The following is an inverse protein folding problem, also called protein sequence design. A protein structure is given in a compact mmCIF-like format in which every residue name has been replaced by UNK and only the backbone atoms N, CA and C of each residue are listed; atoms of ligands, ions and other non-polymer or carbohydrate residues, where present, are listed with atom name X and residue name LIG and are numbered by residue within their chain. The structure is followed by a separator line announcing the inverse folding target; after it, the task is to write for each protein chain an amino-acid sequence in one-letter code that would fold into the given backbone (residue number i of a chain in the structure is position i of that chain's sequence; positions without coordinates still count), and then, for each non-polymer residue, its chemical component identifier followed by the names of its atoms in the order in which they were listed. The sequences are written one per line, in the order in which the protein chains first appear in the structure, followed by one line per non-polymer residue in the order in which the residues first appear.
data_IF_945512763397
#
_entry.id   IF_945512763397
#
_cell.length_a   1.000
_cell.length_b   1.000
_cell.length_c   1.000
_cell.angle_alpha   90.00
_cell.angle_beta   90.00
_cell.angle_gamma   90.00
#
_symmetry.space_group_name_H-M   'P 1'
#
loop_
_entity.id
_entity.type
_entity.pdbx_description
1 polymer ?
#
# COMPACT_ATOMS: atom_id res chain seq x y z
N UNK A 1 9.32 9.82 0.99
CA UNK A 1 8.95 9.54 -0.24
C UNK A 1 8.30 10.28 -1.62
N UNK A 2 8.67 11.26 -1.39
CA UNK A 2 7.85 12.28 -2.96
C UNK A 2 9.73 11.87 -3.68
N UNK A 3 10.63 11.70 -3.87
CA UNK A 3 11.97 10.90 -4.69
C UNK A 3 11.84 9.85 -4.52
N UNK A 4 11.38 9.00 -4.37
CA UNK A 4 11.85 7.30 -4.29
C UNK A 4 10.86 6.67 -5.92
N UNK A 5 11.76 6.34 -6.44
CA UNK A 5 11.16 5.92 -7.49
C UNK A 5 10.88 4.33 -7.46
N UNK A 6 9.49 4.10 -7.26
CA UNK A 6 8.86 2.43 -6.63
C UNK A 6 8.79 1.74 -7.88
N UNK A 7 9.46 0.88 -8.45
CA UNK A 7 8.12 -0.30 -9.04
C UNK A 7 6.26 -0.17 -9.14
N UNK A 8 6.12 1.31 -9.04
CA UNK A 8 4.73 1.31 -9.08
C UNK A 8 3.76 0.37 -10.53
N UNK A 9 4.05 -0.15 -11.27
CA UNK A 9 3.28 -1.80 -11.82
C UNK A 9 2.75 -2.84 -10.65
N UNK A 10 3.94 -3.21 -10.25
CA UNK A 10 4.16 -4.33 -9.15
C UNK A 10 2.97 -4.29 -8.09
N UNK A 11 3.34 -2.44 -7.61
CA UNK A 11 2.80 -2.55 -6.52
C UNK A 11 1.08 -2.13 -6.62
N UNK A 12 1.19 -1.38 -7.87
CA UNK A 12 -0.61 -1.15 -7.93
C UNK A 12 -1.57 -2.36 -8.37
N UNK A 13 -0.91 -3.09 -9.05
CA UNK A 13 -1.55 -4.44 -9.17
C UNK A 13 -2.09 -4.95 -7.38
N UNK A 14 -1.06 -5.57 -6.79
CA UNK A 14 -1.55 -5.79 -5.55
C UNK A 14 -2.37 -4.89 -4.68
N UNK A 15 -2.07 -3.75 -4.71
CA UNK A 15 -2.94 -3.00 -4.29
C UNK A 15 -4.24 -2.80 -4.37
N UNK A 16 -4.55 -2.69 -5.80
CA UNK A 16 -6.13 -2.91 -6.82
C UNK A 16 -6.38 -4.31 -6.21
N UNK A 17 -5.70 -4.79 -5.91
CA UNK A 17 -6.07 -6.46 -5.89
C UNK A 17 -6.87 -6.46 -4.20
N UNK A 18 -6.34 -5.87 -3.55
CA UNK A 18 -6.31 -5.63 -1.95
C UNK A 18 -7.56 -4.61 -2.11
N UNK A 19 -8.01 -3.76 -2.63
CA UNK A 19 -9.09 -2.79 -2.67
C UNK A 19 -9.99 -3.47 -2.97
N UNK A 20 -10.48 -4.11 -3.98
CA UNK A 20 -11.24 -5.00 -4.84
C UNK A 20 -11.48 -5.62 -3.78
N UNK A 21 -11.03 -6.49 -2.75
CA UNK A 21 -11.30 -7.32 -1.70
C UNK A 21 -11.87 -6.55 -0.65
N UNK A 22 -11.35 -5.89 -0.13
CA UNK A 22 -12.41 -4.78 0.61
C UNK A 22 -13.30 -4.09 0.18
N UNK A 23 -13.79 -3.56 -1.18
CA UNK A 23 -14.84 -3.10 -1.12
C UNK A 23 -15.59 -4.24 -1.50
N UNK A 24 -15.14 -5.89 -2.09
CA UNK A 24 -16.21 -6.90 -1.94
C UNK A 24 -16.65 -7.44 -0.45
N UNK A 25 -15.90 -7.54 0.64
CA UNK A 25 -15.94 -7.61 1.86
C UNK A 25 -16.82 -6.80 2.50
N UNK A 26 -16.39 -5.10 2.01
CA UNK A 26 -17.83 -3.96 3.11
C UNK A 26 -19.09 -4.42 2.18
N UNK A 27 -19.64 -4.75 0.97
CA UNK A 27 -20.50 -5.18 0.26
C UNK A 27 -21.36 -6.58 0.82
N UNK A 28 -20.43 -7.02 1.22
CA UNK A 28 -21.07 -8.51 1.88
C UNK A 28 -21.73 -7.89 3.55
N UNK A 29 -21.44 -7.00 4.41
CA UNK A 29 -22.17 -6.29 5.19
C UNK A 29 -22.85 -5.15 5.23
N UNK A 30 -22.47 -4.44 4.11
CA UNK A 30 -23.96 -3.54 3.70
C UNK A 30 -24.91 -3.94 3.25
N UNK A 31 -25.16 -5.34 2.30
CA UNK A 31 -26.64 -5.39 1.64
C UNK A 31 -27.87 -5.28 2.60
N UNK A 32 -27.95 -4.82 4.11
CA UNK A 32 -29.00 -4.60 5.13
C UNK A 32 -29.43 -3.26 4.74
N UNK A 33 -28.56 -2.06 4.56
CA UNK A 33 -28.72 -0.49 4.15
C UNK A 33 -28.35 -0.05 2.32
N UNK A 34 -30.10 0.17 2.01
CA UNK A 34 -29.65 0.88 0.73
C UNK A 34 -28.97 2.29 0.48
N UNK A 35 -29.47 2.56 1.68
CA UNK A 35 -28.60 4.28 1.71
C UNK A 35 -27.09 4.59 1.85
N UNK A 36 -26.69 3.28 2.03
CA UNK A 36 -24.60 3.05 2.12
C UNK A 36 -23.92 2.51 1.19
N UNK A 37 -23.92 3.00 -0.04
CA UNK A 37 -23.90 3.22 -1.17
C UNK A 37 -22.14 3.06 -1.06
N UNK A 38 -21.00 1.95 -0.56
CA UNK A 38 -19.96 2.01 -0.42
C UNK A 38 -19.23 2.80 -1.46
N UNK A 39 -18.82 4.05 -1.00
CA UNK A 39 -18.27 5.37 -2.19
C UNK A 39 -16.62 4.39 -2.25
N UNK A 40 -16.20 4.57 -3.60
CA UNK A 40 -15.06 4.06 -3.86
C UNK A 40 -13.90 4.77 -2.96
N UNK A 41 -12.97 4.32 -1.91
CA UNK A 41 -11.85 4.32 -1.11
C UNK A 41 -10.91 5.62 -2.62
N UNK A 42 -10.90 6.36 -2.93
CA UNK A 42 -9.35 7.08 -3.47
C UNK A 42 -8.63 6.96 -3.11
N UNK A 43 -7.91 6.15 -2.74
CA UNK A 43 -6.51 5.93 -1.60
C UNK A 43 -5.38 6.20 -3.36
N UNK A 44 -4.59 6.71 -2.80
CA UNK A 44 -3.56 6.94 -3.57
C UNK A 44 -2.60 5.88 -3.59
N UNK A 45 -1.37 5.52 -4.16
CA UNK A 45 -0.64 4.65 -4.00
C UNK A 45 0.29 4.98 -3.21
N UNK A 46 0.49 5.64 -3.13
CA UNK A 46 1.67 6.56 -2.21
C UNK A 46 0.97 6.41 -0.38
N UNK A 47 -0.27 6.72 -0.37
CA UNK A 47 -0.42 6.91 0.90
C UNK A 47 -1.32 5.16 1.23
N UNK A 48 -1.15 4.56 0.53
CA UNK A 48 -1.04 2.98 0.72
C UNK A 48 0.45 2.66 1.49
N UNK A 49 1.21 2.67 0.66
CA UNK A 49 2.92 2.40 0.97
C UNK A 49 3.13 3.14 2.15
N UNK A 50 2.71 4.52 2.65
CA UNK A 50 2.71 5.18 3.85
C UNK A 50 1.99 4.77 4.88
N UNK A 51 1.11 3.72 4.85
CA UNK A 51 -0.12 2.87 5.65
C UNK A 51 1.13 2.00 5.91
N UNK A 52 1.25 0.96 4.66
CA UNK A 52 1.95 -0.25 4.89
C UNK A 52 3.44 -0.43 5.83
N UNK A 53 4.15 1.32 5.65
CA UNK A 53 5.50 1.22 6.63
C UNK A 53 5.19 1.81 7.86
N UNK A 54 3.65 1.92 8.28
CA UNK A 54 3.47 2.24 9.36
C UNK A 54 2.78 1.22 10.29
N UNK A 55 1.92 0.74 9.87
CA UNK A 55 1.16 -0.18 10.23
C UNK A 55 1.40 -1.69 9.92
N UNK A 56 1.89 -1.74 8.62
CA UNK A 56 1.94 -3.07 8.01
C UNK A 56 2.85 -4.06 9.03
N UNK A 57 2.71 -5.19 8.84
CA UNK A 57 3.02 -6.54 9.11
C UNK A 57 4.87 -6.36 8.75
N UNK A 58 5.93 -6.86 9.28
CA UNK A 58 7.08 -7.02 9.14
C UNK A 58 7.05 -7.65 7.71
N UNK A 59 6.31 -8.72 7.19
CA UNK A 59 6.41 -9.28 5.98
C UNK A 59 6.01 -7.72 4.72
N UNK A 60 4.76 -7.71 4.96
CA UNK A 60 4.18 -6.36 4.43
C UNK A 60 5.34 -5.18 3.86
N UNK A 61 5.52 -4.88 4.74
CA UNK A 61 6.82 -4.33 4.92
C UNK A 61 8.18 -4.06 4.16
N UNK A 62 8.73 -5.14 4.43
CA UNK A 62 9.43 -6.17 3.67
C UNK A 62 9.23 -6.28 2.09
N UNK A 63 8.13 -6.78 1.54
CA UNK A 63 7.65 -6.86 0.55
C UNK A 63 7.38 -5.19 -0.33
N UNK A 64 6.76 -4.61 0.09
CA UNK A 64 7.07 -2.79 -0.22
C UNK A 64 8.46 -2.35 -0.45
N UNK A 65 9.55 -2.69 0.10
CA UNK A 65 10.68 -2.61 0.47
C UNK A 65 11.36 -2.67 -0.92
N UNK A 66 11.36 -3.94 -1.14
CA UNK A 66 11.42 -5.21 -2.13
C UNK A 66 11.06 -4.28 -3.95
N UNK A 67 9.83 -3.75 -3.61
CA UNK A 67 9.78 -3.00 -4.94
C UNK A 67 10.28 -2.22 -5.59
N UNK A 68 11.26 -0.97 -4.09
CA UNK A 68 11.99 0.00 -4.57
C UNK A 68 12.92 -0.01 -5.53
N UNK A 69 13.29 0.32 -6.57
CA UNK A 69 14.28 0.19 -7.65
C UNK A 69 15.43 0.64 -6.93
N UNK A 70 15.55 1.75 -5.78
CA UNK A 70 16.60 2.25 -5.41
C UNK A 70 17.33 1.12 -4.90
N UNK A 71 18.55 1.72 -4.56
CA UNK A 71 19.44 0.33 -3.63
C UNK A 71 18.95 0.96 -2.13
N UNK A 72 19.18 0.26 -0.60
CA UNK A 72 18.57 0.90 0.28
C UNK A 72 20.13 0.40 1.36
N UNK A 73 20.36 1.28 2.18
CA UNK A 73 21.41 1.31 2.69
C UNK A 73 21.01 1.54 4.03
N UNK A 74 21.74 0.25 5.08
CA UNK A 74 21.30 0.38 6.63
C UNK A 74 22.33 1.15 7.42
N UNK A 75 22.83 1.87 7.67
CA UNK A 75 24.29 2.24 8.52
C UNK A 75 23.20 2.89 10.01
N UNK A 76 23.92 2.60 10.83
CA UNK A 76 23.76 2.77 12.47
C UNK A 76 21.70 2.27 12.58
N UNK A 77 21.62 1.52 12.44
CA UNK A 77 20.36 1.12 12.49
C UNK A 77 19.04 2.27 11.92
N UNK A 78 19.66 3.14 10.75
CA UNK A 78 18.81 4.01 10.05
C UNK A 78 18.60 3.89 8.09
N UNK A 79 18.08 3.19 7.89
CA UNK A 79 17.34 2.90 6.16
C UNK A 79 17.74 4.13 5.72
N UNK A 80 18.69 4.63 4.62
CA UNK A 80 18.49 5.25 3.66
C UNK A 80 18.64 4.75 2.06
N UNK A 81 18.39 5.68 1.27
CA UNK A 81 18.60 5.77 -0.08
C UNK A 81 19.76 6.03 -0.52
N UNK A 82 20.78 4.91 -1.25
CA UNK A 82 22.16 5.72 -2.11
C UNK A 82 21.74 6.16 -2.86
N UNK A 83 22.01 7.23 -3.34
CA UNK A 83 22.02 8.16 -4.05
C UNK A 83 23.03 7.59 -5.27
#
# INVERSE_FOLDING_TARGET
MDQMDINEIGMKHKFEEELERFTKFQKMFTDSDPKKKVKPVKMDLRDYAKYLLREGSTIEKRELLSCLKSKLVMIKKIITLQK
#
